data_IF_641105838614
#
_entry.id   IF_641105838614
#
_cell.length_a   1.000
_cell.length_b   1.000
_cell.length_c   1.000
_cell.angle_alpha   90.00
_cell.angle_beta   90.00
_cell.angle_gamma   90.00
#
_symmetry.space_group_name_H-M   'P 1'
#
loop_
_entity.id
_entity.type
_entity.pdbx_description
1 polymer ?
#
# COMPACT_ATOMS: atom_id res chain seq x y z
N UNK A 1 -11.32 -8.95 -35.19
CA UNK A 1 -10.11 -9.22 -34.42
C UNK A 1 -9.99 -10.67 -34.57
N UNK A 2 -9.41 -11.51 -34.85
CA UNK A 2 -9.19 -12.52 -34.25
C UNK A 2 -8.63 -12.89 -33.23
N UNK A 3 -8.82 -14.27 -32.41
CA UNK A 3 -8.62 -14.98 -31.01
C UNK A 3 -7.26 -14.56 -30.93
N UNK A 4 -6.32 -15.29 -31.45
CA UNK A 4 -4.88 -14.92 -31.38
C UNK A 4 -4.21 -13.66 -31.02
N UNK A 5 -4.84 -12.73 -31.70
CA UNK A 5 -4.74 -11.18 -31.23
C UNK A 5 -5.20 -10.91 -30.14
N UNK A 6 -6.29 -11.41 -29.66
CA UNK A 6 -7.04 -11.17 -28.25
C UNK A 6 -5.84 -12.09 -27.07
N UNK A 7 -5.38 -13.01 -26.97
CA UNK A 7 -4.87 -13.66 -26.13
C UNK A 7 -3.52 -12.83 -26.25
N UNK A 8 -2.50 -12.34 -27.50
CA UNK A 8 -1.07 -11.99 -27.48
C UNK A 8 -1.06 -10.46 -26.92
N UNK A 9 -2.35 -9.66 -26.78
CA UNK A 9 -2.92 -8.39 -26.16
C UNK A 9 -2.81 -8.73 -24.54
N UNK A 10 -3.27 -9.89 -24.04
CA UNK A 10 -3.94 -9.89 -22.71
C UNK A 10 -2.24 -10.67 -22.29
N UNK A 11 -1.44 -11.14 -22.84
CA UNK A 11 0.04 -11.51 -22.09
C UNK A 11 0.99 -10.51 -22.35
N UNK A 12 0.68 -9.57 -23.18
CA UNK A 12 1.10 -8.08 -22.81
C UNK A 12 0.96 -6.97 -21.75
N UNK A 13 -0.14 -7.61 -21.61
CA UNK A 13 -0.83 -6.66 -20.61
C UNK A 13 -0.53 -6.88 -19.09
N UNK A 14 -0.35 -8.54 -18.77
CA UNK A 14 -0.49 -9.23 -17.90
C UNK A 14 1.32 -9.03 -17.25
N UNK A 15 2.59 -8.65 -18.34
CA UNK A 15 3.64 -8.37 -18.69
C UNK A 15 3.43 -6.74 -17.55
N UNK A 16 3.11 -5.77 -18.46
CA UNK A 16 2.56 -4.53 -17.56
C UNK A 16 2.69 -4.98 -16.16
N UNK A 17 1.22 -5.90 -15.55
CA UNK A 17 1.08 -5.82 -14.29
C UNK A 17 2.16 -6.39 -13.23
N UNK A 18 2.56 -7.44 -14.47
CA UNK A 18 3.83 -8.27 -13.28
C UNK A 18 5.05 -7.14 -12.95
N UNK A 19 5.05 -6.23 -14.26
CA UNK A 19 5.97 -5.00 -13.66
C UNK A 19 5.56 -3.68 -12.64
N UNK A 20 4.50 -3.80 -12.20
CA UNK A 20 3.93 -2.92 -11.55
C UNK A 20 3.99 -3.57 -9.71
N UNK A 21 3.48 -5.23 -10.11
CA UNK A 21 3.49 -5.98 -9.28
C UNK A 21 4.69 -5.96 -8.42
N UNK A 22 5.79 -5.62 -8.77
CA UNK A 22 7.49 -5.46 -8.52
C UNK A 22 7.63 -4.45 -8.06
N UNK A 23 7.04 -3.26 -8.60
CA UNK A 23 6.92 -2.21 -7.92
C UNK A 23 6.45 -2.10 -6.86
N UNK A 24 5.36 -2.10 -6.77
CA UNK A 24 4.53 -2.31 -5.52
C UNK A 24 4.90 -2.99 -3.93
N UNK A 25 5.67 -3.97 -4.29
CA UNK A 25 6.04 -5.05 -3.28
C UNK A 25 7.45 -4.25 -3.07
N UNK A 26 7.86 -3.58 -3.78
CA UNK A 26 9.30 -2.90 -3.63
C UNK A 26 8.87 -1.49 -2.65
N UNK A 27 7.59 -0.94 -2.93
CA UNK A 27 7.72 0.04 -1.79
C UNK A 27 6.41 0.30 -0.85
N UNK A 28 6.09 -1.13 -0.95
CA UNK A 28 5.26 -1.74 0.34
C UNK A 28 6.63 -2.18 1.18
N UNK A 29 7.22 -2.84 1.09
CA UNK A 29 8.81 -2.78 1.86
C UNK A 29 9.37 -1.97 2.76
N UNK A 30 9.84 -0.82 1.80
CA UNK A 30 10.14 0.40 2.26
C UNK A 30 9.30 1.35 2.44
N UNK A 31 7.94 1.60 2.72
CA UNK A 31 7.23 2.08 4.06
C UNK A 31 6.70 1.30 4.91
N UNK A 32 7.04 -0.27 4.96
CA UNK A 32 6.98 -1.35 6.04
C UNK A 32 8.48 -0.56 6.70
N UNK A 33 9.19 -0.72 6.60
CA UNK A 33 10.78 -0.36 6.94
C UNK A 33 10.71 0.96 7.69
N UNK A 34 10.14 1.98 6.92
CA UNK A 34 9.56 3.68 7.46
C UNK A 34 8.45 3.20 8.75
N UNK A 35 7.54 2.40 8.68
CA UNK A 35 7.02 1.86 9.85
C UNK A 35 7.54 1.13 11.07
N UNK A 36 8.45 0.28 10.93
CA UNK A 36 9.73 -0.21 11.77
C UNK A 36 10.50 1.11 12.50
N UNK A 37 11.15 1.49 11.61
CA UNK A 37 11.81 2.98 12.50
C UNK A 37 10.93 4.00 13.13
N UNK A 38 9.86 4.07 13.01
CA UNK A 38 9.19 5.20 13.93
C UNK A 38 8.60 3.99 14.87
N UNK A 39 8.15 2.93 14.83
CA UNK A 39 8.03 1.85 16.10
C UNK A 39 9.35 2.03 17.12
N UNK A 40 10.54 1.83 16.64
CA UNK A 40 12.14 1.69 17.68
C UNK A 40 12.02 3.60 18.05
N UNK A 41 11.62 4.43 17.16
CA UNK A 41 11.71 5.39 18.34
C UNK A 41 10.90 6.12 19.30
N UNK A 42 9.11 5.28 19.22
CA UNK A 42 8.24 5.63 19.91
C UNK A 42 8.11 5.61 20.97
N UNK A 43 9.17 3.96 21.91
CA UNK A 43 9.27 4.74 23.41
C UNK A 43 10.17 5.55 24.04
N UNK A 44 11.16 6.37 22.96
CA UNK A 44 11.73 7.34 23.72
C UNK A 44 10.83 8.59 23.49
N UNK A 45 10.01 8.85 22.59
CA UNK A 45 9.45 9.69 22.42
C UNK A 45 8.12 9.79 23.76
N UNK A 46 7.84 8.33 24.10
CA UNK A 46 7.10 7.84 25.03
C UNK A 46 5.45 7.99 24.41
N UNK A 47 5.63 7.55 23.20
CA UNK A 47 4.43 7.25 22.60
C UNK A 47 3.84 6.26 22.38
N UNK A 48 2.48 5.55 22.31
CA UNK A 48 1.77 4.52 22.47
C UNK A 48 2.25 4.07 21.01
N UNK A 49 2.42 2.58 21.01
CA UNK A 49 2.10 1.50 19.83
C UNK A 49 1.13 2.04 18.34
N UNK A 50 -0.45 2.40 19.10
CA UNK A 50 -1.36 2.51 18.41
C UNK A 50 -1.51 4.21 18.42
N UNK A 51 -1.92 4.98 17.16
CA UNK A 51 -2.09 6.55 16.82
C UNK A 51 -3.47 6.59 16.21
N UNK A 52 -4.17 6.34 16.71
CA UNK A 52 -5.63 6.89 15.78
C UNK A 52 -5.83 7.99 14.95
N UNK A 53 -5.37 9.01 15.72
CA UNK A 53 -5.56 10.39 14.41
C UNK A 53 -4.07 10.17 13.40
N UNK A 54 -3.26 9.13 13.89
CA UNK A 54 -2.30 9.15 12.97
C UNK A 54 -2.87 7.93 11.77
N UNK A 55 -4.02 7.52 12.32
CA UNK A 55 -4.25 6.44 11.31
C UNK A 55 -5.48 7.25 10.04
N UNK A 56 -6.05 7.97 10.81
CA UNK A 56 -7.27 9.13 9.74
C UNK A 56 -6.47 9.59 9.27
N UNK A 57 -5.42 10.59 9.29
CA UNK A 57 -4.80 11.47 8.73
C UNK A 57 -4.00 10.29 7.35
N UNK A 58 -3.88 9.48 7.78
CA UNK A 58 -3.20 8.89 6.86
C UNK A 58 -4.73 8.04 5.33
N UNK A 59 -5.62 8.24 6.30
CA UNK A 59 -6.82 7.75 5.39
C UNK A 59 -7.06 8.96 4.84
N UNK A 60 -7.12 10.05 4.90
CA UNK A 60 -7.63 11.07 4.41
C UNK A 60 -6.84 11.71 3.30
N UNK A 61 -5.46 11.54 3.03
CA UNK A 61 -4.57 12.03 2.03
C UNK A 61 -4.73 11.01 1.35
N UNK A 62 -4.71 9.65 1.60
CA UNK A 62 -5.11 8.31 0.58
C UNK A 62 -6.30 8.80 -0.14
N UNK A 63 -7.26 8.89 0.34
CA UNK A 63 -8.59 9.24 -0.34
C UNK A 63 -8.22 10.46 -1.11
N UNK A 64 -7.50 11.46 -0.84
CA UNK A 64 -7.21 12.50 -1.67
C UNK A 64 -6.37 12.76 -2.89
N UNK A 65 -5.42 11.59 -2.41
CA UNK A 65 -4.40 11.40 -3.92
C UNK A 65 -4.99 10.50 -4.79
N UNK A 66 -6.33 9.92 -4.19
CA UNK A 66 -6.69 8.59 -5.20
C UNK A 66 -7.20 9.47 -6.56
N UNK A 67 -6.56 9.82 -8.01
CA UNK A 67 -7.29 10.00 -9.07
C UNK A 67 -8.46 8.74 -10.23
N UNK A 68 -8.34 7.50 -9.15
CA UNK A 68 -9.09 6.35 -9.87
C UNK A 68 -8.23 5.57 -10.38
N UNK A 69 -8.53 4.55 -10.89
CA UNK A 69 -9.79 3.85 -10.98
C UNK A 69 -10.68 3.16 -10.09
N UNK A 70 -10.06 2.96 -8.69
CA UNK A 70 -10.15 2.52 -7.70
C UNK A 70 -11.08 3.97 -7.05
N UNK A 71 -12.07 3.10 -6.04
CA UNK A 71 -13.04 4.38 -5.40
C UNK A 71 -12.02 4.09 -4.22
N UNK A 72 -12.06 5.75 -3.71
CA UNK A 72 -11.28 6.22 -2.44
C UNK A 72 -11.94 5.26 -0.67
N UNK A 73 -12.77 4.35 -1.18
CA UNK A 73 -13.37 3.47 0.08
C UNK A 73 -12.22 2.13 -0.64
N UNK A 74 -11.78 1.83 -1.52
CA UNK A 74 -11.10 0.25 -1.85
C UNK A 74 -9.49 0.86 -1.45
N UNK A 75 -9.15 2.20 -2.13
CA UNK A 75 -7.91 2.74 -1.40
C UNK A 75 -7.54 2.28 0.20
N UNK A 76 -8.84 3.09 0.89
CA UNK A 76 -8.81 3.18 2.35
C UNK A 76 -8.94 2.05 2.70
N UNK A 77 -9.31 0.81 2.74
CA UNK A 77 -9.30 -1.03 2.84
C UNK A 77 -8.14 -1.33 2.20
N UNK A 78 -7.54 -1.03 1.54
CA UNK A 78 -5.95 -1.16 1.19
C UNK A 78 -5.03 -0.94 1.75
N UNK A 79 -5.18 0.52 2.24
CA UNK A 79 -4.26 1.23 3.18
C UNK A 79 -4.36 0.32 4.89
N UNK A 80 -5.47 0.76 5.03
CA UNK A 80 -6.02 -0.31 6.33
C UNK A 80 -5.77 -1.51 6.27
N UNK A 81 -5.60 -2.49 5.72
CA UNK A 81 -4.49 -3.58 5.34
C UNK A 81 -3.25 -3.45 5.56
N UNK A 82 -2.33 -2.17 4.70
CA UNK A 82 -1.15 -1.79 4.90
C UNK A 82 -0.71 -1.78 6.65
N UNK A 83 -1.47 -1.15 6.99
CA UNK A 83 -1.52 -0.77 8.34
C UNK A 83 -1.84 -1.74 9.37
N UNK A 84 -2.74 -2.33 9.36
CA UNK A 84 -2.53 -3.63 10.35
C UNK A 84 -0.98 -4.69 10.07
N UNK A 85 -0.54 -5.05 8.74
CA UNK A 85 0.19 -5.73 9.31
C UNK A 85 1.38 -5.30 9.09
N UNK A 86 1.88 -3.61 9.23
CA UNK A 86 2.51 -3.23 9.71
C UNK A 86 2.74 -3.35 10.88
N UNK A 87 1.64 -2.85 11.98
CA UNK A 87 1.60 -3.33 13.16
C UNK A 87 2.00 -4.35 13.96
N UNK A 88 1.55 -5.93 12.89
CA UNK A 88 1.93 -6.87 13.83
C UNK A 88 3.71 -7.15 13.31
N UNK A 89 4.19 -6.56 12.61
CA UNK A 89 5.85 -6.74 12.24
C UNK A 89 6.51 -6.39 13.24
N UNK A 90 7.58 -7.14 14.03
CA UNK A 90 8.32 -7.18 14.56
C UNK A 90 10.11 -6.80 14.14
N UNK A 91 11.02 -6.42 15.06
CA UNK A 91 12.17 -5.89 14.15
C UNK A 91 12.83 -7.06 15.52
#
# INVERSE_FOLDING_TARGET
MSEDTALSSIEQIRGEIDSLDVQLVKLLNERASKSLEIRNLKPEARMGLFDPKREEEIFEKVADLNEGPLYSDDICAIYATILKVSKEMHG
#
